data_IF_048136948207
#
_entry.id   IF_048136948207
#
_cell.length_a   1.000
_cell.length_b   1.000
_cell.length_c   1.000
_cell.angle_alpha   90.00
_cell.angle_beta   90.00
_cell.angle_gamma   90.00
#
_symmetry.space_group_name_H-M   'P 1'
#
loop_
_entity.id
_entity.type
_entity.pdbx_description
1 polymer ?
#
# COMPACT_ATOMS: atom_id res chain seq x y z
N UNK A 1 -9.32 -13.01 -5.01
CA UNK A 1 -9.39 -11.80 -4.13
C UNK A 1 -7.85 -11.87 -3.73
N UNK A 2 -7.03 -12.88 -3.04
CA UNK A 2 -5.79 -12.51 -2.65
C UNK A 2 -4.44 -11.48 -3.65
N UNK A 3 -4.59 -12.07 -5.25
CA UNK A 3 -3.62 -11.84 -5.86
C UNK A 3 -4.02 -10.41 -6.07
N UNK A 4 -5.54 -9.70 -6.04
CA UNK A 4 -5.88 -8.69 -6.49
C UNK A 4 -4.97 -7.82 -5.24
N UNK A 5 -5.33 -8.02 -4.16
CA UNK A 5 -4.98 -7.24 -3.10
C UNK A 5 -3.43 -7.63 -2.60
N UNK A 6 -2.50 -8.46 -2.80
CA UNK A 6 -1.05 -8.00 -3.33
C UNK A 6 -0.74 -7.37 -4.64
N UNK A 7 -1.34 -7.55 -5.70
CA UNK A 7 -1.21 -6.85 -6.78
C UNK A 7 -1.54 -4.89 -6.55
N UNK A 8 -2.62 -4.75 -5.72
CA UNK A 8 -2.91 -3.57 -5.45
C UNK A 8 -1.96 -2.99 -4.29
N UNK A 9 -1.92 -3.67 -3.48
CA UNK A 9 -0.84 -3.60 -2.05
C UNK A 9 0.71 -2.84 -2.67
N UNK A 10 1.43 -3.32 -3.65
CA UNK A 10 2.73 -3.36 -4.71
C UNK A 10 2.40 -2.33 -5.90
N UNK A 11 1.57 -2.14 -6.28
CA UNK A 11 1.10 -1.10 -7.45
C UNK A 11 0.78 -0.08 -7.25
N UNK A 12 0.42 0.43 -6.03
CA UNK A 12 -0.07 1.58 -5.19
C UNK A 12 1.28 2.43 -5.07
N UNK A 13 2.06 1.87 -4.29
CA UNK A 13 3.39 2.70 -4.19
C UNK A 13 4.61 3.37 -5.60
N UNK A 14 4.05 2.56 -5.90
CA UNK A 14 4.50 2.43 -7.71
C UNK A 14 4.29 3.39 -8.58
N UNK A 15 2.75 3.56 -8.65
CA UNK A 15 2.10 4.65 -9.00
C UNK A 15 2.35 6.14 -8.25
N UNK A 16 2.73 5.80 -7.05
CA UNK A 16 3.06 7.13 -6.30
C UNK A 16 4.14 7.75 -7.08
N UNK A 17 5.07 6.84 -6.94
CA UNK A 17 6.37 7.26 -7.45
C UNK A 17 6.43 7.95 -8.70
N UNK A 18 5.57 7.28 -10.03
CA UNK A 18 5.56 7.44 -11.32
C UNK A 18 4.69 8.89 -11.26
N UNK A 19 4.21 9.69 -10.36
CA UNK A 19 3.45 10.43 -10.47
C UNK A 19 4.60 11.53 -10.31
N UNK A 20 5.33 11.27 -10.07
CA UNK A 20 6.63 12.18 -9.85
C UNK A 20 6.92 12.84 -8.05
N UNK A 21 6.00 12.24 -7.56
CA UNK A 21 6.16 12.36 -6.33
C UNK A 21 7.57 12.02 -5.55
N UNK A 22 9.09 12.78 -5.39
CA UNK A 22 10.17 12.08 -5.10
C UNK A 22 10.18 11.79 -3.26
N UNK A 23 10.26 10.29 -3.42
CA UNK A 23 9.98 9.77 -2.45
C UNK A 23 10.95 9.82 -1.43
N UNK A 24 12.00 10.65 -1.81
CA UNK A 24 13.44 10.76 -1.30
C UNK A 24 13.37 12.07 -0.48
N UNK A 25 12.48 13.20 -1.21
CA UNK A 25 12.25 14.59 -0.50
C UNK A 25 11.12 14.43 0.47
N UNK A 26 10.14 13.70 0.58
CA UNK A 26 8.89 13.34 1.15
C UNK A 26 9.27 12.01 2.76
N UNK A 27 10.61 11.95 2.66
CA UNK A 27 10.77 10.65 2.99
C UNK A 27 10.25 9.23 3.76
N UNK A 28 10.11 10.44 5.30
CA UNK A 28 9.73 10.29 6.37
C UNK A 28 8.33 9.80 6.37
N UNK A 29 7.55 10.91 6.28
CA UNK A 29 6.01 11.05 5.96
C UNK A 29 5.16 10.35 5.02
N UNK A 30 5.55 10.68 3.89
CA UNK A 30 5.30 9.96 2.78
C UNK A 30 5.54 8.14 2.74
N UNK A 31 6.54 8.13 3.27
CA UNK A 31 6.71 6.26 3.64
C UNK A 31 6.15 6.26 4.47
N UNK A 32 5.65 6.71 5.89
CA UNK A 32 4.91 6.39 6.58
C UNK A 32 3.16 6.48 6.10
N UNK A 33 3.02 7.08 5.38
CA UNK A 33 1.75 7.07 5.03
C UNK A 33 1.46 5.93 3.95
N UNK A 34 2.56 5.26 3.17
CA UNK A 34 2.50 4.23 2.42
C UNK A 34 2.61 3.17 3.74
N UNK A 35 3.26 3.07 4.75
CA UNK A 35 3.63 2.16 4.99
C UNK A 35 2.05 1.50 6.10
N UNK A 36 1.37 2.52 6.09
CA UNK A 36 -0.09 3.00 6.92
C UNK A 36 -1.08 2.25 6.18
N UNK A 37 -1.07 2.65 5.11
CA UNK A 37 -1.98 2.42 4.06
C UNK A 37 -1.95 0.43 3.37
N UNK A 38 -0.67 0.31 3.37
CA UNK A 38 -0.63 -1.17 2.98
C UNK A 38 -0.60 -2.15 4.47
N UNK A 39 -0.26 -1.46 5.52
CA UNK A 39 -0.66 -2.33 6.95
C UNK A 39 -2.22 -2.35 7.04
N UNK A 40 -2.86 -1.26 6.86
CA UNK A 40 -4.32 -0.77 6.74
C UNK A 40 -4.91 -2.26 5.68
N UNK A 41 -4.73 -2.16 4.36
CA UNK A 41 -5.31 -3.01 3.69
C UNK A 41 -4.38 -3.73 3.90
N UNK A 42 -3.24 -4.95 4.07
CA UNK A 42 -2.84 -6.24 4.20
C UNK A 42 -4.33 -6.56 5.61
N UNK A 43 -4.18 -6.00 6.39
CA UNK A 43 -5.23 -5.83 7.95
C UNK A 43 -6.60 -6.69 7.49
N UNK A 44 -7.28 -5.67 6.59
CA UNK A 44 -8.34 -5.69 6.05
C UNK A 44 -8.59 -7.16 5.11
N UNK A 45 -7.54 -7.35 4.08
CA UNK A 45 -7.74 -8.14 3.17
C UNK A 45 -7.16 -9.60 3.83
N UNK A 46 -6.49 -9.80 5.04
CA UNK A 46 -6.48 -10.93 5.92
C UNK A 46 -7.85 -10.96 6.55
N UNK A 47 -8.34 -10.11 7.38
CA UNK A 47 -9.35 -9.97 7.91
C UNK A 47 -10.55 -10.89 7.11
N UNK A 48 -10.87 -10.14 5.85
CA UNK A 48 -11.96 -10.88 5.44
C UNK A 48 -11.39 -12.05 4.76
N UNK A 49 -9.90 -13.07 4.44
CA UNK A 49 -9.83 -14.11 4.31
C UNK A 49 -10.26 -15.18 5.76
N UNK A 50 -10.29 -14.46 6.83
CA UNK A 50 -10.71 -15.44 7.92
C UNK A 50 -12.13 -15.03 8.26
N UNK A 51 -12.95 -14.01 7.92
CA UNK A 51 -14.15 -13.96 8.05
C UNK A 51 -15.15 -14.34 7.29
N UNK A 52 -14.51 -14.53 5.91
CA UNK A 52 -15.39 -15.21 5.20
C UNK A 52 -15.53 -16.94 4.94
#
# INVERSE_FOLDING_TARGET
NLVFAAITGSVLPLLLERIGIDPALAGSVLLTTVTDVVGFLSFLGLATLFLV
#
